data_IF_837452188425
#
_entry.id   IF_837452188425
#
_cell.length_a   1.000
_cell.length_b   1.000
_cell.length_c   1.000
_cell.angle_alpha   90.00
_cell.angle_beta   90.00
_cell.angle_gamma   90.00
#
_symmetry.space_group_name_H-M   'P 1'
#
loop_
_entity.id
_entity.type
_entity.pdbx_description
1 polymer ?
#
# COMPACT_ATOMS: atom_id res chain seq x y z
N UNK A 1 -9.97 14.21 2.01
CA UNK A 1 -10.50 13.08 3.04
C UNK A 1 -10.60 13.75 4.29
N UNK A 2 -11.40 13.04 5.19
CA UNK A 2 -11.61 13.49 6.62
C UNK A 2 -10.73 12.87 7.40
N UNK A 3 -10.14 13.96 8.62
CA UNK A 3 -9.68 12.83 9.40
C UNK A 3 -9.98 11.72 9.85
N UNK A 4 -8.85 11.25 9.97
CA UNK A 4 -9.25 9.46 10.71
C UNK A 4 -9.75 8.29 10.22
N UNK A 5 -9.75 9.07 8.79
CA UNK A 5 -10.46 7.89 7.57
C UNK A 5 -8.96 7.12 6.51
N UNK A 6 -9.58 5.52 7.04
CA UNK A 6 -8.54 4.90 6.15
C UNK A 6 -9.34 4.67 4.67
N UNK A 7 -7.73 4.89 3.69
CA UNK A 7 -7.95 4.65 2.00
C UNK A 7 -7.21 3.11 2.02
N UNK A 8 -8.38 2.43 0.89
CA UNK A 8 -7.67 1.37 0.65
C UNK A 8 -7.82 1.45 -1.26
N UNK A 9 -6.70 1.65 -1.54
CA UNK A 9 -6.41 1.40 -3.06
C UNK A 9 -5.64 0.31 -3.70
N UNK A 10 -7.11 0.13 -4.71
CA UNK A 10 -6.53 -1.16 -5.08
C UNK A 10 -6.96 -1.66 -6.89
N UNK A 11 -7.79 -0.71 -7.74
CA UNK A 11 -7.79 -0.97 -8.51
C UNK A 11 -6.83 -0.37 -10.05
N UNK A 12 -5.67 0.40 -9.04
CA UNK A 12 -4.56 0.54 -9.94
C UNK A 12 -3.61 -0.41 -10.06
N UNK A 13 -2.63 -0.86 -10.96
CA UNK A 13 -1.93 -1.77 -11.72
C UNK A 13 -0.78 -1.45 -12.34
N UNK A 14 -0.90 -0.09 -13.41
CA UNK A 14 -0.06 0.32 -14.18
C UNK A 14 0.32 1.48 -13.78
N UNK A 15 1.42 2.18 -14.50
CA UNK A 15 2.05 3.43 -14.01
C UNK A 15 1.10 4.63 -14.57
N UNK A 16 0.54 4.38 -15.29
CA UNK A 16 -0.41 5.46 -15.69
C UNK A 16 -2.29 5.59 -15.06
N UNK A 17 -2.19 4.59 -14.21
CA UNK A 17 -3.61 4.65 -13.56
C UNK A 17 -3.40 5.07 -11.99
N UNK A 18 -4.20 6.12 -12.00
CA UNK A 18 -4.84 6.57 -10.67
C UNK A 18 -5.58 6.79 -10.36
N UNK A 19 -6.09 6.02 -8.94
CA UNK A 19 -7.06 6.17 -8.03
C UNK A 19 -7.23 7.53 -7.12
N UNK A 20 -6.06 7.93 -6.90
CA UNK A 20 -5.95 9.31 -5.57
C UNK A 20 -4.76 10.21 -6.54
N UNK A 21 -5.33 11.55 -6.23
CA UNK A 21 -4.56 12.97 -6.20
C UNK A 21 -3.35 12.94 -5.52
N UNK A 22 -2.33 13.85 -5.61
CA UNK A 22 -1.58 13.75 -4.76
C UNK A 22 -1.86 14.67 -3.34
N UNK A 23 -2.56 15.18 -3.03
CA UNK A 23 -3.56 15.41 -1.91
C UNK A 23 -3.71 14.45 -0.98
N UNK A 24 -4.00 13.46 -1.40
CA UNK A 24 -4.70 12.11 -1.25
C UNK A 24 -3.20 11.19 -0.23
N UNK A 25 -2.24 11.14 -1.18
CA UNK A 25 -1.15 10.45 -0.57
C UNK A 25 -0.21 11.60 -0.19
N UNK A 26 0.19 12.47 -0.02
CA UNK A 26 0.93 13.42 0.76
C UNK A 26 0.32 13.99 2.00
N UNK A 27 -0.97 13.82 2.19
CA UNK A 27 -1.61 13.87 3.63
C UNK A 27 -2.22 12.72 4.57
N UNK A 28 -1.47 11.24 4.08
CA UNK A 28 -1.70 10.02 4.36
C UNK A 28 -0.44 9.28 4.91
N UNK A 29 -0.73 8.42 5.96
CA UNK A 29 0.28 7.73 6.26
C UNK A 29 -0.04 6.40 4.88
N UNK A 30 1.57 6.18 4.70
CA UNK A 30 1.65 5.25 3.87
C UNK A 30 1.73 3.93 3.99
N UNK A 31 0.96 3.18 3.51
CA UNK A 31 1.05 1.47 3.56
C UNK A 31 1.15 0.51 2.08
N UNK A 32 1.99 -0.65 2.14
CA UNK A 32 1.68 -1.34 0.69
C UNK A 32 1.26 -2.46 0.77
N UNK A 33 1.16 -3.21 -0.01
CA UNK A 33 1.34 -4.54 -0.04
C UNK A 33 2.49 -5.49 0.08
N UNK A 34 3.36 -4.96 -0.76
CA UNK A 34 4.84 -4.72 -1.02
C UNK A 34 5.60 -3.86 -1.37
N UNK A 35 7.00 -3.85 -0.82
CA UNK A 35 7.62 -2.48 -1.04
C UNK A 35 8.29 -3.15 -2.98
N UNK A 36 8.23 -3.94 -2.98
CA UNK A 36 9.08 -4.70 -4.01
C UNK A 36 8.04 -4.03 -5.61
N UNK A 37 6.62 -4.01 -5.73
CA UNK A 37 5.95 -3.88 -6.60
C UNK A 37 4.98 -2.45 -6.59
N UNK A 38 4.24 -2.41 -5.26
CA UNK A 38 3.42 -1.06 -4.90
C UNK A 38 4.14 0.33 -4.86
N UNK A 39 5.31 0.18 -4.92
CA UNK A 39 5.37 1.72 -4.88
C UNK A 39 6.13 2.18 -6.40
N UNK A 40 6.68 1.35 -7.02
CA UNK A 40 7.26 1.92 -8.31
C UNK A 40 6.47 1.05 -9.61
N UNK A 41 5.50 0.39 -9.65
CA UNK A 41 5.04 0.05 -10.65
C UNK A 41 3.04 0.83 -10.45
N UNK A 42 2.58 0.84 -9.58
CA UNK A 42 1.30 1.40 -9.71
C UNK A 42 1.18 2.92 -9.87
N UNK A 43 0.53 3.50 -10.75
CA UNK A 43 0.45 4.90 -10.63
C UNK A 43 -0.16 6.15 -9.70
N UNK A 44 -0.68 5.44 -8.94
CA UNK A 44 -1.13 6.08 -7.45
C UNK A 44 0.27 6.45 -6.47
N UNK A 45 1.68 5.72 -6.35
CA UNK A 45 2.43 6.13 -5.73
C UNK A 45 3.95 6.27 -6.54
N UNK A 46 3.71 5.18 -7.62
CA UNK A 46 4.97 6.11 -8.58
C UNK A 46 5.04 7.11 -9.47
N UNK A 47 4.02 7.48 -9.55
CA UNK A 47 3.40 8.72 -10.10
C UNK A 47 4.53 9.70 -9.36
N UNK A 48 3.46 10.33 -8.13
CA UNK A 48 4.25 11.30 -7.26
C UNK A 48 5.17 11.13 -6.89
N UNK A 49 5.86 9.87 -6.66
CA UNK A 49 7.27 9.40 -6.20
C UNK A 49 8.15 9.90 -6.97
N UNK A 50 7.95 9.84 -8.63
CA UNK A 50 8.83 9.98 -9.54
C UNK A 50 9.32 11.89 -10.08
N UNK A 51 7.44 12.29 -9.26
CA UNK A 51 7.87 13.98 -9.53
C UNK A 51 8.11 14.17 -7.83
N UNK A 52 9.13 13.60 -7.42
CA UNK A 52 9.21 14.30 -6.07
C UNK A 52 7.92 14.79 -4.71
N UNK A 53 7.04 14.38 -4.68
CA UNK A 53 5.74 15.01 -4.07
C UNK A 53 5.76 13.79 -2.71
N UNK A 54 5.82 12.87 -2.92
CA UNK A 54 6.39 11.75 -1.78
C UNK A 54 8.25 10.99 -2.11
N UNK A 55 8.70 10.73 -0.90
CA UNK A 55 9.77 9.95 -1.18
C UNK A 55 9.45 8.00 -0.59
N UNK A 56 10.34 7.05 -1.32
CA UNK A 56 10.21 5.95 -0.93
C UNK A 56 10.49 5.77 0.68
N UNK A 57 10.87 6.54 1.38
CA UNK A 57 10.81 6.46 3.15
C UNK A 57 8.94 6.96 3.72
N UNK A 58 8.75 7.56 2.50
CA UNK A 58 7.17 8.05 3.59
C UNK A 58 6.51 6.98 3.08
N UNK A 59 6.72 6.04 2.47
CA UNK A 59 5.76 4.30 2.81
C UNK A 59 6.46 3.91 4.17
N UNK A 60 6.08 3.67 5.26
CA UNK A 60 6.23 3.08 6.78
C UNK A 60 6.42 1.54 6.98
N UNK A 61 5.54 1.17 6.24
CA UNK A 61 5.58 -0.69 6.30
C UNK A 61 4.65 -0.66 5.07
N UNK A 62 5.42 -2.61 4.69
CA UNK A 62 4.44 -2.99 4.07
C UNK A 62 3.27 -4.22 5.32
N UNK A 63 2.87 -4.94 4.19
CA UNK A 63 2.28 -6.23 5.30
C UNK A 63 3.04 -7.36 6.00
N UNK A 64 4.55 -7.32 4.98
CA UNK A 64 5.94 -7.91 6.11
C UNK A 64 6.51 -7.41 6.95
N UNK A 65 6.16 -5.97 7.45
CA UNK A 65 6.95 -4.71 8.02
C UNK A 65 5.50 -5.35 9.40
N UNK A 66 4.48 -4.99 8.59
CA UNK A 66 2.99 -5.26 10.34
C UNK A 66 2.84 -6.30 10.49
N UNK A 67 2.81 -7.59 9.70
CA UNK A 67 2.22 -9.03 10.28
C UNK A 67 3.30 -9.63 10.80
N UNK A 68 4.52 -9.62 10.35
CA UNK A 68 5.95 -10.34 10.68
C UNK A 68 6.90 -9.47 11.37
N UNK A 69 7.49 -8.15 10.89
CA UNK A 69 8.78 -7.70 11.66
C UNK A 69 8.05 -6.71 12.83
N UNK A 70 7.24 -7.01 13.07
CA UNK A 70 6.72 -5.90 14.68
C UNK A 70 6.48 -4.45 14.32
N UNK A 71 6.58 -4.20 13.25
CA UNK A 71 5.87 -2.57 12.83
C UNK A 71 4.59 -2.47 13.78
N UNK A 72 4.77 -1.47 14.70
CA UNK A 72 3.78 -0.97 15.46
C UNK A 72 3.20 0.56 14.86
N UNK A 73 2.03 0.31 14.13
CA UNK A 73 1.21 2.04 13.89
C UNK A 73 1.00 2.20 14.86
N UNK A 74 1.45 3.58 15.08
CA UNK A 74 1.22 4.30 16.26
C UNK A 74 0.27 5.47 15.61
N UNK A 75 -0.84 5.05 15.53
CA UNK A 75 -2.29 5.71 15.08
C UNK A 75 -2.48 6.24 15.93
N UNK A 76 -2.66 7.78 15.38
CA UNK A 76 -3.49 8.94 16.72
C UNK A 76 -5.31 9.18 15.49
N UNK A 77 -6.06 9.66 16.21
CA UNK A 77 -7.50 9.69 15.84
C UNK A 77 -7.23 10.12 14.80
N UNK A 78 -6.65 11.46 14.46
CA UNK A 78 -7.02 12.45 13.47
C UNK A 78 -6.18 11.55 12.00
N UNK A 79 -5.57 10.75 12.24
CA UNK A 79 -4.66 10.33 10.98
C UNK A 79 -5.13 9.51 10.05
N UNK A 80 -4.70 10.01 8.67
CA UNK A 80 -5.49 9.44 7.53
C UNK A 80 -4.34 8.60 7.27
N UNK A 81 -4.79 7.26 7.27
CA UNK A 81 -3.83 5.73 6.44
C UNK A 81 -4.21 5.83 5.34
N UNK A 82 -3.98 5.39 4.10
CA UNK A 82 -3.62 5.34 3.21
C UNK A 82 -3.10 3.90 2.61
N UNK A 83 -3.46 2.83 2.14
CA UNK A 83 -2.70 1.42 1.95
C UNK A 83 -3.14 0.66 0.50
N UNK A 84 -2.04 0.77 -0.28
CA UNK A 84 -2.10 0.63 -1.93
C UNK A 84 -1.41 -0.68 -1.53
N UNK A 85 -2.80 -1.61 -2.35
CA UNK A 85 -2.13 -3.10 -2.88
C UNK A 85 -1.88 -2.88 -4.49
N UNK A 86 -0.76 -3.30 -4.89
CA UNK A 86 -0.07 -3.25 -6.58
C UNK A 86 -0.59 -4.48 -6.81
N UNK A 87 -0.85 -5.66 -6.65
CA UNK A 87 -1.22 -6.85 -6.66
C UNK A 87 -0.18 -7.88 -7.38
N UNK A 88 0.88 -8.19 -5.71
CA UNK A 88 2.13 -9.30 -6.18
C UNK A 88 1.31 -10.66 -6.05
N UNK A 89 1.91 -11.84 -7.52
CA UNK A 89 1.98 -12.65 -7.48
C UNK A 89 2.30 -13.63 -5.57
N UNK A 90 2.44 -12.90 -5.11
CA UNK A 90 2.80 -13.79 -3.70
C UNK A 90 1.54 -13.99 -2.75
N UNK A 91 0.52 -13.22 -3.17
CA UNK A 91 -1.17 -12.79 -2.63
C UNK A 91 -1.73 -13.97 -3.12
N UNK A 92 -1.18 -14.44 -4.50
CA UNK A 92 -2.10 -15.45 -5.17
C UNK A 92 -1.51 -16.84 -4.99
N UNK A 93 0.30 -17.03 -4.48
CA UNK A 93 0.88 -17.71 -4.11
C UNK A 93 0.44 -18.25 -2.64
N UNK A 94 0.41 -17.50 -1.82
CA UNK A 94 0.03 -17.48 -0.40
C UNK A 94 -1.77 -18.21 -0.52
N UNK A 95 -2.55 -17.72 -1.06
CA UNK A 95 -3.37 -18.42 -1.21
C UNK A 95 -3.68 -19.95 -1.66
N UNK A 96 -3.30 -19.76 -2.94
CA UNK A 96 -2.94 -21.69 -3.73
C UNK A 96 -2.35 -22.34 -2.55
N UNK A 97 -0.97 -21.97 -1.64
CA UNK A 97 -0.72 -22.87 -0.96
C UNK A 97 -1.52 -22.97 0.24
N UNK A 98 -2.08 -22.11 0.91
CA UNK A 98 -3.49 -21.92 1.62
C UNK A 98 -4.38 -23.48 1.95
N UNK A 99 -4.88 -23.17 -0.04
CA UNK A 99 -5.87 -23.74 -0.42
C UNK A 99 -5.48 -25.02 -0.45
N UNK A 100 -3.92 -25.27 -0.76
CA UNK A 100 -3.28 -26.74 -1.07
C UNK A 100 -3.15 -27.66 0.19
N UNK A 101 -2.93 -26.77 1.12
CA UNK A 101 -2.78 -27.31 2.63
C UNK A 101 -3.90 -28.19 3.10
N UNK A 102 -5.35 -27.48 2.77
CA UNK A 102 -6.61 -27.70 3.58
C UNK A 102 -7.44 -28.19 2.29
N UNK A 103 -7.02 -29.15 1.39
CA UNK A 103 -7.65 -30.01 0.28
C UNK A 103 -7.38 -31.57 1.26
N UNK A 104 -7.92 -32.09 1.76
CA UNK A 104 -8.03 -33.47 2.14
C UNK A 104 -7.55 -34.35 1.07
#
# INVERSE_FOLDING_TARGET
>A
MKPGCQLDLVGSFTPDMRECDDEAVSRARLFVDSRWFAIDQPGDLADPLRRGVIGRQDVEADLFGLCRDGYTVNRKPDDITLYKNGGGAHLDLFTALFIWRNLE
#
